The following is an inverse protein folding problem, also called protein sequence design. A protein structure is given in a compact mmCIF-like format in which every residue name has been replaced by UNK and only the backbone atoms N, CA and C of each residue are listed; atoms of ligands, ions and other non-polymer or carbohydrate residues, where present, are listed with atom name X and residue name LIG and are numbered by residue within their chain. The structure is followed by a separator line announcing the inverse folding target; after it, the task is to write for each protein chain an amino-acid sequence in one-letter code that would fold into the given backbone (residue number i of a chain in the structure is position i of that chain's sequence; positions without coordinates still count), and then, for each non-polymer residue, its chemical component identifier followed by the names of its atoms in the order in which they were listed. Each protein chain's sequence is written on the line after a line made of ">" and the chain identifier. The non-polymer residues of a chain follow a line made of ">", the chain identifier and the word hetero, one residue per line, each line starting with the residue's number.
data_IF_226878584104
#
_entry.id   IF_226878584104
#
_cell.length_a   1.000
_cell.length_b   1.000
_cell.length_c   1.000
_cell.angle_alpha   90.00
_cell.angle_beta   90.00
_cell.angle_gamma   90.00
#
_symmetry.space_group_name_H-M   'P 1'
#
loop_
_entity.id
_entity.type
_entity.pdbx_description
1 polymer ?
#
# COMPACT_ATOMS: atom_id res chain seq x y z
N UNK A 1 7.90 -19.03 -0.02
CA UNK A 1 6.44 -18.13 -0.34
C UNK A 1 5.75 -19.16 0.84
N UNK A 2 5.01 -18.65 2.02
CA UNK A 2 4.12 -19.13 2.94
C UNK A 2 2.82 -18.99 2.36
N UNK A 3 1.78 -20.13 2.78
CA UNK A 3 0.41 -19.92 1.99
C UNK A 3 -0.24 -20.57 3.05
N UNK A 4 -1.39 -20.02 3.27
CA UNK A 4 -2.80 -19.96 4.43
C UNK A 4 -3.93 -20.80 3.73
N UNK A 5 -5.05 -21.53 4.18
CA UNK A 5 -6.09 -22.13 3.75
C UNK A 5 -7.30 -21.25 4.12
N UNK A 6 -7.91 -20.37 3.59
CA UNK A 6 -9.18 -19.43 3.75
C UNK A 6 -10.72 -20.31 3.08
N UNK A 7 -11.47 -19.68 3.06
CA UNK A 7 -12.56 -20.03 3.01
C UNK A 7 -13.01 -18.43 1.97
N UNK A 8 -14.14 -18.79 1.13
CA UNK A 8 -14.53 -17.63 0.54
C UNK A 8 -14.87 -16.27 0.98
N UNK A 9 -15.36 -16.38 1.88
CA UNK A 9 -15.44 -15.12 3.09
C UNK A 9 -14.70 -14.77 4.58
N UNK A 10 -13.47 -15.85 4.15
CA UNK A 10 -12.93 -15.07 4.69
C UNK A 10 -11.81 -14.41 4.09
N UNK A 11 -11.53 -15.14 2.80
CA UNK A 11 -10.70 -14.27 1.77
C UNK A 11 -11.59 -12.78 1.40
N UNK A 12 -12.48 -12.81 1.16
CA UNK A 12 -13.08 -11.12 1.16
C UNK A 12 -13.05 -10.43 2.64
N UNK A 13 -12.98 -10.69 3.62
CA UNK A 13 -12.94 -9.87 4.73
C UNK A 13 -11.62 -9.92 4.94
N UNK A 14 -10.67 -10.51 4.42
CA UNK A 14 -9.20 -10.64 4.58
C UNK A 14 -9.14 -9.19 2.82
N UNK A 15 -9.30 -9.24 2.16
CA UNK A 15 -9.31 -8.33 1.11
C UNK A 15 -9.66 -6.48 1.71
N UNK A 16 -11.20 -6.79 2.22
CA UNK A 16 -11.82 -5.38 2.95
C UNK A 16 -10.78 -4.88 3.77
N UNK A 17 -10.43 -5.80 4.36
CA UNK A 17 -9.20 -5.12 5.93
C UNK A 17 -8.09 -4.64 5.07
N UNK A 18 -7.18 -5.49 4.27
CA UNK A 18 -6.16 -4.82 3.44
C UNK A 18 -6.70 -4.29 2.16
N UNK A 19 -7.69 -3.34 2.06
CA UNK A 19 -8.04 -2.20 1.66
C UNK A 19 -8.44 -1.00 2.73
N UNK A 20 -9.01 -1.52 3.49
CA UNK A 20 -9.31 -0.06 4.54
C UNK A 20 -7.97 0.32 4.98
N UNK A 21 -7.24 -0.70 5.55
CA UNK A 21 -5.28 -0.62 5.67
C UNK A 21 -4.81 0.44 4.95
N UNK A 22 -4.59 -0.43 3.76
CA UNK A 22 -4.18 0.99 2.38
C UNK A 22 -5.02 2.12 2.21
N UNK A 23 -5.65 2.52 2.39
CA UNK A 23 -6.68 3.47 2.54
C UNK A 23 -6.11 4.41 3.67
N UNK A 24 -6.34 3.74 4.84
CA UNK A 24 -5.42 4.74 5.75
C UNK A 24 -4.05 5.23 6.23
N UNK A 25 -3.18 4.35 5.16
CA UNK A 25 -1.62 4.59 4.89
C UNK A 25 -1.67 5.39 3.99
N UNK A 26 -2.14 5.42 2.72
CA UNK A 26 -2.09 6.57 1.62
C UNK A 26 -2.63 7.61 2.02
N UNK A 27 -3.91 8.10 2.99
CA UNK A 27 -4.08 9.17 3.74
C UNK A 27 -2.86 9.92 4.37
N UNK A 28 -2.42 8.98 5.41
CA UNK A 28 -1.03 9.47 5.96
C UNK A 28 0.04 10.34 5.55
N UNK A 29 0.47 8.96 4.36
CA UNK A 29 1.57 9.15 3.59
C UNK A 29 1.08 10.94 2.57
N UNK A 30 0.40 11.32 2.30
CA UNK A 30 -0.07 12.46 1.75
C UNK A 30 -0.09 13.03 3.07
N UNK A 31 0.64 13.39 4.49
CA UNK A 31 0.97 14.58 4.93
C UNK A 31 1.90 15.01 4.78
N UNK A 32 2.78 15.50 4.27
CA UNK A 32 4.13 16.15 4.60
C UNK A 32 4.67 16.39 5.93
N UNK A 33 4.04 16.64 6.98
CA UNK A 33 4.28 17.31 8.40
C UNK A 33 4.80 15.83 8.96
N UNK A 34 4.82 14.75 8.31
CA UNK A 34 5.35 13.52 8.97
C UNK A 34 6.87 13.77 9.29
N UNK A 35 7.70 13.47 10.02
CA UNK A 35 9.11 13.26 10.24
C UNK A 35 9.77 12.46 9.18
N UNK A 36 10.57 12.24 8.44
CA UNK A 36 10.83 11.19 7.42
C UNK A 36 11.42 9.98 7.77
N UNK A 37 11.96 9.79 9.42
CA UNK A 37 11.35 8.71 9.38
C UNK A 37 10.61 7.83 9.80
N UNK A 38 9.09 8.37 10.40
CA UNK A 38 7.56 8.11 10.06
C UNK A 38 7.54 7.59 8.18
N UNK A 39 7.44 8.84 7.94
CA UNK A 39 7.32 8.30 6.83
C UNK A 39 7.80 7.37 5.87
N UNK A 40 8.74 6.80 6.21
CA UNK A 40 10.03 5.77 5.27
C UNK A 40 9.02 4.67 5.99
N UNK A 41 9.03 4.18 7.53
CA UNK A 41 8.40 3.40 7.71
C UNK A 41 7.03 3.10 7.50
N UNK A 42 5.97 4.41 7.16
CA UNK A 42 5.48 3.59 6.57
C UNK A 42 4.67 3.50 5.39
N UNK A 43 6.08 3.67 4.40
CA UNK A 43 6.52 3.56 3.08
C UNK A 43 6.73 1.68 2.78
N UNK A 44 7.00 1.86 3.91
CA UNK A 44 7.37 -0.04 4.31
C UNK A 44 6.14 -0.70 4.57
N UNK A 45 5.72 -0.45 5.43
CA UNK A 45 4.48 -0.80 5.55
C UNK A 45 3.01 -0.90 4.80
N UNK A 46 2.89 0.08 4.06
CA UNK A 46 2.36 0.19 2.39
C UNK A 46 2.90 -0.58 1.48
N UNK A 47 4.16 -1.25 1.34
CA UNK A 47 4.70 -2.12 0.50
C UNK A 47 4.09 -3.17 0.72
N UNK A 48 4.39 -3.66 1.90
CA UNK A 48 4.06 -4.97 2.26
C UNK A 48 2.49 -5.26 2.37
N UNK A 49 1.74 -4.49 2.56
CA UNK A 49 0.10 -4.97 2.63
C UNK A 49 -0.34 -4.46 1.01
N UNK A 50 0.84 -3.76 0.24
CA UNK A 50 0.16 -3.85 -1.26
C UNK A 50 0.34 -5.17 -2.06
N UNK A 51 1.58 -6.04 -1.60
CA UNK A 51 1.84 -7.24 -2.15
C UNK A 51 1.23 -8.15 -1.56
N UNK A 52 0.90 -7.77 -0.33
CA UNK A 52 -0.37 -9.02 0.91
C UNK A 52 -1.89 -8.53 -0.43
N UNK A 53 -1.81 -7.73 -0.41
CA UNK A 53 -3.65 -7.24 -0.99
C UNK A 53 -3.34 -7.67 -3.09
N UNK A 54 -2.35 -7.55 -3.33
CA UNK A 54 -2.29 -8.35 -4.81
C UNK A 54 -2.74 -9.89 -4.96
N UNK A 55 -2.49 -10.37 -4.04
CA UNK A 55 -3.02 -11.71 -3.91
C UNK A 55 -4.56 -11.80 -3.46
N UNK A 56 -5.16 -11.19 -3.36
CA UNK A 56 -6.93 -10.89 -3.22
C UNK A 56 -7.52 -10.08 -4.35
N UNK A 57 -7.15 -9.01 -4.47
CA UNK A 57 -7.56 -8.59 -5.67
C UNK A 57 -7.55 -8.74 -6.80
N UNK A 58 -8.49 -8.31 -7.64
CA UNK A 58 -8.32 -7.59 -9.11
C UNK A 58 -7.45 -6.88 -9.38
N UNK A 59 -6.92 -7.21 -10.60
CA UNK A 59 -6.00 -6.21 -11.54
C UNK A 59 -6.47 -4.98 -11.83
N UNK A 60 -8.14 -4.76 -11.73
CA UNK A 60 -8.57 -3.58 -12.11
C UNK A 60 -8.71 -2.70 -10.27
N UNK A 61 -8.85 -3.26 -9.50
CA UNK A 61 -8.72 -2.77 -7.84
C UNK A 61 -7.32 -2.49 -7.48
N UNK A 62 -5.85 -3.23 -7.97
CA UNK A 62 -5.29 -2.83 -7.65
C UNK A 62 -4.86 -1.51 -8.21
N UNK A 63 -5.43 -0.88 -9.53
CA UNK A 63 -4.99 0.42 -10.12
C UNK A 63 -5.48 1.61 -8.82
N UNK A 64 -6.43 1.13 -8.28
CA UNK A 64 -7.34 2.14 -7.20
C UNK A 64 -6.18 2.93 -6.13
N UNK A 65 -5.08 1.85 -5.77
CA UNK A 65 -4.46 1.31 -4.44
C UNK A 65 -2.41 2.17 -5.14
N UNK A 66 -2.51 1.91 -6.03
CA UNK A 66 -1.35 2.34 -7.28
C UNK A 66 -0.57 3.79 -6.77
N UNK A 67 0.23 3.88 -5.92
CA UNK A 67 0.93 5.05 -5.85
C UNK A 67 1.85 5.29 -7.12
N UNK A 68 2.04 6.13 -7.11
CA UNK A 68 2.93 6.80 -8.33
C UNK A 68 4.31 6.76 -7.52
N UNK A 69 5.65 6.52 -7.75
CA UNK A 69 6.79 7.00 -6.60
C UNK A 69 7.14 8.50 -7.11
N UNK A 70 7.13 8.88 -6.25
CA UNK A 70 7.32 10.67 -6.16
C UNK A 70 8.58 11.03 -7.64
N UNK A 71 8.05 11.44 -8.55
CA UNK A 71 9.29 11.45 -9.67
C UNK A 71 10.60 12.11 -9.02
N UNK A 72 11.45 11.16 -8.63
CA UNK A 72 12.93 12.11 -8.54
C UNK A 72 13.12 13.18 -9.44
N UNK A 73 12.76 14.48 -8.57
CA UNK A 73 12.99 15.71 -9.24
C UNK A 73 14.67 15.49 -10.00
N UNK A 74 14.85 15.50 -10.72
CA UNK A 74 15.87 15.06 -11.53
C UNK A 74 16.57 16.76 -10.95
N UNK A 75 17.06 16.36 -10.24
CA UNK A 75 18.39 17.71 -9.45
C UNK A 75 19.41 17.93 -10.62
N UNK A 76 18.63 18.99 -11.44
CA UNK A 76 19.44 19.89 -12.38
C UNK A 76 19.85 21.34 -12.04
N UNK A 77 20.65 21.03 -11.60
CA UNK A 77 22.02 21.86 -11.29
C UNK A 77 22.82 22.24 -9.95
N UNK A 78 23.81 21.77 -9.53
CA UNK A 78 24.87 22.64 -10.31
C UNK A 78 26.54 21.83 -10.14
#
# INVERSE_FOLDING_TARGET
>A
MIGFMLNGKEAEEIEYLLKRELEELLLDLTDDRLDGLIHKAMEERYKIIYQIYKRFASPRDLCKYLRRPPSKSIDSNE
#
